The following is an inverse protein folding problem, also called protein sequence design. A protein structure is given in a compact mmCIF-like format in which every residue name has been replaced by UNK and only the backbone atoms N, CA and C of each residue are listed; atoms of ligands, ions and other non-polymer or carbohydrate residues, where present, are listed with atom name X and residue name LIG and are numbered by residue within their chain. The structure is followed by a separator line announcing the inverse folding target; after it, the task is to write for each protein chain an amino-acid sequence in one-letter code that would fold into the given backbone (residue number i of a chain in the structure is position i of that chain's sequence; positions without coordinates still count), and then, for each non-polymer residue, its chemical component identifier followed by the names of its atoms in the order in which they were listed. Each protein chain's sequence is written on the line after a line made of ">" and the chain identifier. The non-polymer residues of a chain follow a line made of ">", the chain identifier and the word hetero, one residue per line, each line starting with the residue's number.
data_IF_412629775992
#
_entry.id   IF_412629775992
#
_cell.length_a   1.000
_cell.length_b   1.000
_cell.length_c   1.000
_cell.angle_alpha   90.00
_cell.angle_beta   90.00
_cell.angle_gamma   90.00
#
_symmetry.space_group_name_H-M   'P 1'
#
loop_
_entity.id
_entity.type
_entity.pdbx_description
1 polymer ?
#
# COMPACT_ATOMS: atom_id res chain seq x y z
N UNK A 1 -21.00 14.65 -12.34
CA UNK A 1 -20.12 14.12 -13.27
C UNK A 1 -19.25 13.17 -12.21
N UNK A 2 -19.65 12.03 -11.76
CA UNK A 2 -18.79 11.59 -10.45
C UNK A 2 -17.83 10.54 -11.52
N UNK A 3 -17.99 9.74 -12.27
CA UNK A 3 -16.61 8.68 -12.93
C UNK A 3 -14.99 9.04 -12.84
N UNK A 4 -15.46 10.48 -12.46
CA UNK A 4 -13.42 11.03 -12.92
C UNK A 4 -12.87 11.20 -11.43
N UNK A 5 -13.95 11.28 -10.11
CA UNK A 5 -13.45 11.80 -9.11
C UNK A 5 -13.63 10.69 -8.69
N UNK A 6 -13.93 9.28 -8.96
CA UNK A 6 -13.68 7.98 -8.20
C UNK A 6 -12.25 7.18 -8.23
N UNK A 7 -11.69 8.05 -9.51
CA UNK A 7 -10.80 7.07 -10.52
C UNK A 7 -9.49 7.77 -9.55
N UNK A 8 -9.81 9.45 -9.24
CA UNK A 8 -8.45 10.19 -8.57
C UNK A 8 -8.51 9.88 -7.27
N UNK A 9 -9.81 9.55 -6.52
CA UNK A 9 -9.88 8.89 -5.08
C UNK A 9 -8.90 7.68 -4.86
N UNK A 10 -9.16 6.63 -5.77
CA UNK A 10 -9.04 5.79 -5.80
C UNK A 10 -7.41 5.48 -6.27
N UNK A 11 -6.89 6.41 -6.81
CA UNK A 11 -5.69 6.29 -6.68
C UNK A 11 -4.49 7.41 -5.88
N UNK A 12 -5.29 7.74 -5.34
CA UNK A 12 -4.36 8.61 -3.76
C UNK A 12 -5.26 7.91 -2.97
N UNK A 13 -5.88 6.96 -2.13
CA UNK A 13 -6.22 5.83 -1.44
C UNK A 13 -4.85 4.71 -1.57
N UNK A 14 -4.96 4.65 -2.74
CA UNK A 14 -3.50 3.82 -2.84
C UNK A 14 -2.31 4.18 -2.97
N UNK A 15 -2.34 5.45 -3.35
CA UNK A 15 -0.54 5.95 -2.74
C UNK A 15 -0.54 6.39 -1.45
N UNK A 16 -1.40 6.85 -0.38
CA UNK A 16 -1.30 6.85 0.95
C UNK A 16 -1.20 5.62 1.38
N UNK A 17 -2.18 4.40 1.31
CA UNK A 17 -1.97 3.34 2.01
C UNK A 17 -0.55 2.39 1.72
N UNK A 18 0.13 3.27 0.55
CA UNK A 18 1.86 2.02 -0.06
C UNK A 18 2.62 3.20 0.82
N UNK A 19 2.24 4.46 1.50
CA UNK A 19 3.20 5.02 2.11
C UNK A 19 3.07 4.66 3.68
N UNK A 20 1.64 4.59 3.82
CA UNK A 20 1.47 4.03 5.76
C UNK A 20 2.44 2.56 5.50
N UNK A 21 2.32 1.75 4.36
CA UNK A 21 3.00 0.29 4.58
C UNK A 21 4.67 0.73 4.44
N UNK A 22 4.88 1.54 4.03
CA UNK A 22 6.20 1.95 4.27
C UNK A 22 6.30 2.59 5.63
N UNK A 23 6.41 3.49 6.32
CA UNK A 23 6.27 4.31 7.19
C UNK A 23 6.32 2.95 8.26
N UNK A 24 5.23 2.34 7.85
CA UNK A 24 4.85 1.18 9.36
C UNK A 24 5.97 -0.10 9.27
N UNK A 25 6.80 -0.67 8.15
CA UNK A 25 7.90 -1.27 7.81
C UNK A 25 9.04 -1.13 8.71
N UNK A 26 9.72 0.50 8.05
CA UNK A 26 10.58 1.21 7.98
C UNK A 26 10.88 1.10 9.95
N UNK A 27 9.30 1.26 10.66
CA UNK A 27 9.02 1.86 11.46
C UNK A 27 9.56 0.49 12.88
N UNK A 28 9.53 -1.13 11.97
CA UNK A 28 10.42 -2.27 12.81
C UNK A 28 11.73 -2.43 13.15
N UNK A 29 12.10 -1.69 14.55
CA UNK A 29 13.07 -2.18 14.70
C UNK A 29 13.40 -3.34 15.16
N UNK A 30 14.43 -4.06 14.70
CA UNK A 30 14.93 -5.38 15.41
C UNK A 30 15.40 -5.52 16.67
N UNK A 31 15.11 -6.35 17.70
CA UNK A 31 15.79 -6.76 18.56
C UNK A 31 15.06 -5.65 19.85
N UNK A 32 13.82 -4.90 19.78
CA UNK A 32 13.45 -4.23 20.30
C UNK A 32 12.21 -5.04 21.14
N UNK A 33 11.38 -4.68 22.27
CA UNK A 33 10.01 -5.77 23.17
C UNK A 33 9.30 -5.18 22.02
N UNK A 34 9.11 -4.07 21.46
CA UNK A 34 7.69 -4.03 20.58
C UNK A 34 8.04 -4.50 19.29
N UNK A 35 8.77 -5.06 18.75
CA UNK A 35 9.24 -5.63 17.41
C UNK A 35 7.85 -5.97 16.88
N UNK A 36 7.29 -7.48 17.39
CA UNK A 36 6.35 -8.23 17.76
C UNK A 36 5.05 -7.81 16.88
N UNK A 37 5.01 -6.48 17.74
CA UNK A 37 3.53 -5.71 17.37
C UNK A 37 3.96 -4.43 16.11
N UNK A 38 4.91 -3.96 16.03
CA UNK A 38 5.55 -3.41 15.18
C UNK A 38 5.09 -4.25 13.71
N UNK A 39 5.85 -5.69 13.89
CA UNK A 39 5.39 -6.43 12.69
C UNK A 39 3.59 -6.64 12.56
N UNK A 40 3.17 -6.77 13.09
CA UNK A 40 1.92 -6.89 13.02
C UNK A 40 0.81 -5.95 12.54
N UNK A 41 1.62 -4.76 13.20
CA UNK A 41 1.51 -3.31 12.13
C UNK A 41 1.56 -3.31 11.05
N UNK A 42 2.79 -3.43 10.94
CA UNK A 42 3.12 -3.13 8.93
C UNK A 42 2.28 -4.44 7.85
N UNK A 43 2.45 -5.49 8.65
CA UNK A 43 1.26 -6.47 7.93
C UNK A 43 -0.24 -6.27 7.65
N UNK A 44 -0.61 -5.49 8.66
CA UNK A 44 -1.82 -4.48 8.26
C UNK A 44 -1.56 -3.93 7.54
N UNK A 45 -0.82 -2.51 7.59
CA UNK A 45 -0.97 -1.51 6.40
C UNK A 45 -0.31 -2.45 4.97
N UNK A 46 0.36 -3.66 4.60
CA UNK A 46 0.69 -4.07 3.87
C UNK A 46 -0.82 -4.75 2.68
N UNK A 47 -1.55 -5.42 3.84
CA UNK A 47 -2.76 -6.23 3.26
C UNK A 47 -3.74 -4.98 2.74
N UNK A 48 -4.17 -3.88 3.49
CA UNK A 48 -4.35 -2.65 3.06
C UNK A 48 -3.92 -1.99 2.29
N UNK A 49 -2.85 -1.90 2.06
CA UNK A 49 -2.42 -1.13 0.64
C UNK A 49 -2.67 -2.10 -0.73
N UNK A 50 -2.60 -3.48 -0.31
CA UNK A 50 -3.01 -4.34 -1.60
C UNK A 50 -4.19 -4.49 -1.73
N UNK A 51 -5.06 -4.09 -0.86
CA UNK A 51 -6.59 -4.02 -1.61
C UNK A 51 -6.76 -2.97 -2.33
N UNK A 52 -6.25 -1.24 -1.19
CA UNK A 52 -6.51 -0.47 -2.02
C UNK A 52 -5.99 -0.26 -3.46
N UNK A 53 -4.76 -0.85 -4.31
CA UNK A 53 -3.95 -0.75 -5.07
C UNK A 53 -5.13 -1.73 -6.13
N UNK A 54 -5.70 -2.97 -5.41
CA UNK A 54 -6.84 -3.77 -6.67
C UNK A 54 -7.41 -2.90 -6.95
N UNK A 55 -8.55 -2.09 -6.16
CA UNK A 55 -9.71 -1.65 -6.32
C UNK A 55 -8.94 -0.68 -7.06
N UNK A 56 -7.76 0.82 -6.89
CA UNK A 56 -7.34 1.74 -7.47
C UNK A 56 -7.52 0.82 -9.69
N UNK A 57 -6.66 -0.52 -9.29
CA UNK A 57 -6.39 -0.57 -10.68
C UNK A 57 -7.27 -1.52 -11.52
N UNK A 58 -8.95 -1.28 -10.80
CA UNK A 58 -10.17 -1.87 -11.59
C UNK A 58 -10.55 -0.35 -12.08
N UNK A 59 -10.48 0.53 -11.67
CA UNK A 59 -10.46 2.26 -11.93
C UNK A 59 -9.88 2.99 -12.94
N UNK A 60 -8.55 2.70 -12.86
CA UNK A 60 -7.54 3.22 -13.23
C UNK A 60 -7.35 3.64 -14.72
N UNK A 61 -6.78 5.02 -14.75
CA UNK A 61 -6.23 5.04 -16.48
C UNK A 61 -4.80 4.31 -16.61
N UNK A 62 -4.93 4.43 -18.07
CA UNK A 62 -3.27 3.59 -18.58
C UNK A 62 -2.12 4.26 -17.80
N UNK A 63 -2.20 5.47 -17.63
CA UNK A 63 -1.17 6.01 -17.06
C UNK A 63 -1.08 5.53 -15.18
N UNK A 64 -1.81 5.93 -15.10
CA UNK A 64 -2.45 5.38 -13.83
C UNK A 64 -1.31 3.66 -13.20
N UNK A 65 -2.43 2.75 -13.81
CA UNK A 65 -1.94 1.27 -13.94
C UNK A 65 -0.61 1.48 -13.94
N UNK A 66 0.20 1.49 -14.50
CA UNK A 66 1.84 1.59 -14.62
C UNK A 66 2.13 2.20 -13.09
N UNK A 67 1.60 2.95 -12.45
CA UNK A 67 1.88 3.01 -10.75
C UNK A 67 1.35 2.63 -10.02
N UNK A 68 -0.02 2.40 -10.22
CA UNK A 68 -0.49 1.36 -9.13
C UNK A 68 0.50 -0.22 -9.55
N UNK A 69 0.89 -0.85 -10.39
CA UNK A 69 2.01 -1.42 -11.03
C UNK A 69 3.10 -1.78 -10.35
N UNK A 70 3.63 -0.14 -10.18
CA UNK A 70 4.81 -0.03 -9.15
C UNK A 70 4.40 -0.07 -7.79
N UNK A 71 3.73 0.04 -7.42
CA UNK A 71 2.96 0.16 -5.49
C UNK A 71 2.53 -1.17 -6.10
N UNK A 72 2.06 -1.87 -6.66
CA UNK A 72 2.05 -3.77 -6.14
C UNK A 72 3.21 -4.49 -6.17
N UNK A 73 4.17 -4.13 -7.18
CA UNK A 73 5.78 -4.77 -6.83
C UNK A 73 6.17 -4.11 -5.07
N UNK A 74 5.87 -2.89 -5.17
CA UNK A 74 6.76 -1.94 -3.72
C UNK A 74 6.30 -3.18 -2.48
N UNK A 75 4.43 -3.43 -2.86
CA UNK A 75 4.12 -3.87 -1.66
C UNK A 75 4.15 -5.41 -1.24
N UNK A 76 4.76 -6.02 -2.80
CA UNK A 76 4.72 -7.78 -2.55
C UNK A 76 6.38 -7.74 -2.09
N UNK A 77 7.28 -6.79 -2.22
CA UNK A 77 9.11 -6.82 -1.66
C UNK A 77 8.70 -6.73 0.04
N UNK A 78 7.73 -5.92 0.62
CA UNK A 78 7.85 -5.54 1.84
C UNK A 78 7.26 -6.52 3.03
N UNK A 79 6.12 -7.56 2.03
CA UNK A 79 5.02 -8.93 2.42
C UNK A 79 6.66 -9.70 2.65
N UNK A 80 7.32 -9.94 1.45
CA UNK A 80 8.46 -11.08 1.56
C UNK A 80 9.63 -10.55 2.72
N UNK A 81 9.84 -9.65 3.42
CA UNK A 81 10.70 -9.37 4.33
C UNK A 81 9.63 -9.18 5.61
N UNK A 82 8.67 -9.56 5.67
CA UNK A 82 8.05 -9.62 6.85
C UNK A 82 7.60 -11.38 7.17
#
# INVERSE_FOLDING_TARGET
>A
MPYQKDKQQAFQAAQQAVEQAKEAFSAIERHQPDEGTRMKQARQEIEEAELQIEKALTVSTEHQHEQLAHFQQTIDELKQQI
#
